data_IF_143010065990
#
_entry.id   IF_143010065990
#
_cell.length_a   1.000
_cell.length_b   1.000
_cell.length_c   1.000
_cell.angle_alpha   90.00
_cell.angle_beta   90.00
_cell.angle_gamma   90.00
#
_symmetry.space_group_name_H-M   'P 1'
#
loop_
_entity.id
_entity.type
_entity.pdbx_description
1 polymer ?
#
# COMPACT_ATOMS: atom_id res chain seq x y z
N UNK A 1 4.59 16.03 12.53
CA UNK A 1 4.83 17.71 12.84
C UNK A 1 4.58 18.21 13.72
N UNK A 2 3.30 18.83 13.70
CA UNK A 2 2.15 19.16 14.46
C UNK A 2 2.57 19.12 15.81
N UNK A 3 2.79 17.58 16.38
CA UNK A 3 3.03 17.38 17.86
C UNK A 3 4.49 17.75 18.45
N UNK A 4 5.47 17.87 17.17
CA UNK A 4 7.01 18.29 17.54
C UNK A 4 6.71 19.60 17.75
N UNK A 5 5.97 20.47 16.64
CA UNK A 5 5.88 22.06 16.71
C UNK A 5 5.23 22.26 18.21
N UNK A 6 3.79 21.43 18.47
CA UNK A 6 3.68 22.14 19.77
C UNK A 6 4.39 22.23 21.48
N UNK A 7 5.02 20.55 21.18
CA UNK A 7 6.13 20.32 22.14
C UNK A 7 6.80 21.20 22.73
N UNK A 8 7.88 21.95 21.16
CA UNK A 8 8.52 22.87 21.55
C UNK A 8 8.06 24.67 21.81
N UNK A 9 6.80 24.76 21.34
CA UNK A 9 5.50 25.76 21.91
C UNK A 9 5.83 26.00 23.05
N UNK A 10 5.48 24.32 23.80
CA UNK A 10 5.19 24.58 25.50
C UNK A 10 6.64 24.60 26.29
N UNK A 11 8.04 23.90 25.42
CA UNK A 11 8.73 24.15 25.92
C UNK A 11 9.90 24.30 25.18
N UNK A 12 10.16 25.71 24.63
CA UNK A 12 11.21 26.29 23.86
C UNK A 12 12.63 25.86 23.93
N UNK A 13 12.94 25.55 25.25
CA UNK A 13 14.33 25.45 25.50
C UNK A 13 14.83 23.82 25.33
N UNK A 14 13.47 23.06 24.51
CA UNK A 14 13.54 21.85 24.42
C UNK A 14 14.81 21.56 23.08
N UNK A 15 15.75 21.15 23.16
CA UNK A 15 16.87 20.99 21.95
C UNK A 15 16.47 19.85 21.30
N UNK A 16 15.52 19.84 20.76
CA UNK A 16 14.85 18.50 20.06
C UNK A 16 15.48 18.56 18.64
N UNK A 17 15.93 17.44 17.66
CA UNK A 17 16.04 17.60 16.47
C UNK A 17 15.06 16.47 15.58
N UNK A 18 14.85 16.96 14.97
CA UNK A 18 13.19 15.71 13.92
C UNK A 18 13.15 16.20 12.79
N UNK A 19 13.21 14.68 11.51
CA UNK A 19 12.85 14.74 10.51
C UNK A 19 12.39 14.35 10.02
N UNK A 20 11.82 14.11 8.89
CA UNK A 20 10.70 14.09 8.65
C UNK A 20 10.85 12.84 6.81
N UNK A 21 11.49 11.78 6.92
CA UNK A 21 11.36 10.76 5.77
C UNK A 21 10.35 10.76 4.71
N UNK A 22 10.65 11.13 3.26
CA UNK A 22 9.36 10.80 2.64
C UNK A 22 9.87 9.94 1.45
N UNK A 23 9.39 8.94 0.87
CA UNK A 23 9.40 7.87 0.24
C UNK A 23 10.27 8.90 -1.12
N UNK A 24 11.08 7.92 -1.57
CA UNK A 24 12.08 8.16 -2.78
C UNK A 24 11.42 8.94 -4.03
N UNK A 25 10.22 8.04 -4.25
CA UNK A 25 9.59 8.35 -5.40
C UNK A 25 9.05 9.85 -5.14
N UNK A 26 8.72 10.32 -3.88
CA UNK A 26 8.07 11.50 -3.74
C UNK A 26 9.15 12.71 -3.35
N UNK A 27 9.85 12.08 -2.90
CA UNK A 27 11.23 13.33 -2.68
C UNK A 27 12.55 13.49 -3.57
N UNK A 28 11.82 12.38 -4.55
CA UNK A 28 13.18 12.87 -6.26
C UNK A 28 12.41 14.62 -6.50
N UNK A 29 14.23 14.92 -6.90
CA UNK A 29 14.13 16.23 -7.98
C UNK A 29 13.94 16.21 -8.94
N UNK A 30 14.65 14.98 -9.04
CA UNK A 30 15.10 14.76 -10.95
C UNK A 30 14.51 13.14 -11.65
N UNK A 31 12.99 13.21 -11.77
CA UNK A 31 12.54 12.08 -12.22
C UNK A 31 12.58 12.27 -13.57
N UNK A 32 12.31 10.65 -14.03
CA UNK A 32 12.23 10.75 -15.52
C UNK A 32 11.14 10.86 -16.26
N UNK A 33 10.99 10.39 -17.23
CA UNK A 33 9.64 10.52 -18.03
C UNK A 33 8.75 10.41 -17.82
N UNK A 34 8.40 8.99 -17.19
CA UNK A 34 7.62 8.52 -16.39
C UNK A 34 6.98 8.44 -14.70
N UNK A 35 8.12 9.50 -14.47
CA UNK A 35 7.74 10.02 -13.07
C UNK A 35 8.48 8.93 -11.73
N UNK A 36 9.61 8.19 -12.29
CA UNK A 36 10.07 7.62 -11.52
C UNK A 36 11.82 8.08 -10.94
N UNK A 37 12.34 7.93 -9.96
CA UNK A 37 14.09 8.27 -9.78
C UNK A 37 14.70 7.29 -10.64
N UNK A 38 15.52 8.53 -11.64
CA UNK A 38 16.79 8.15 -12.44
C UNK A 38 17.83 7.95 -11.53
N UNK A 39 18.07 7.20 -10.35
CA UNK A 39 19.61 7.59 -9.60
C UNK A 39 20.38 7.22 -10.08
N UNK A 40 20.90 7.05 -11.20
CA UNK A 40 22.04 6.74 -11.77
C UNK A 40 23.31 8.00 -11.94
N UNK A 41 24.27 7.91 -11.40
CA UNK A 41 24.77 9.19 -11.03
C UNK A 41 25.35 9.92 -12.59
N UNK A 42 25.38 9.29 -13.95
CA UNK A 42 25.80 10.29 -15.11
C UNK A 42 24.30 10.25 -15.31
N UNK A 43 23.44 10.36 -14.62
CA UNK A 43 22.23 10.68 -15.40
C UNK A 43 21.69 11.89 -14.12
N UNK A 44 21.53 11.32 -13.19
CA UNK A 44 21.32 12.60 -11.67
C UNK A 44 22.26 13.23 -11.40
N UNK A 45 21.55 14.91 -11.50
CA UNK A 45 23.11 15.97 -11.13
C UNK A 45 23.09 15.88 -9.27
N UNK A 46 22.03 15.18 -8.86
CA UNK A 46 22.03 15.14 -7.31
C UNK A 46 22.45 13.98 -6.83
N UNK A 47 22.48 12.69 -7.52
CA UNK A 47 23.40 11.97 -7.05
C UNK A 47 24.84 11.80 -7.28
N UNK A 48 24.92 12.36 -8.57
CA UNK A 48 26.41 12.90 -9.23
C UNK A 48 27.75 13.58 -8.25
N UNK A 49 28.63 12.90 -7.31
CA UNK A 49 29.49 13.79 -6.59
C UNK A 49 28.79 14.08 -5.41
N UNK A 50 27.45 12.96 -4.50
CA UNK A 50 26.73 13.33 -3.51
C UNK A 50 27.68 13.45 -2.26
N UNK A 51 28.56 12.48 -1.99
CA UNK A 51 29.57 12.49 -0.94
C UNK A 51 30.57 13.42 -0.54
N UNK A 52 30.61 14.53 -2.04
CA UNK A 52 31.63 15.51 -1.96
C UNK A 52 30.40 17.03 -1.24
N UNK A 53 29.47 16.45 -1.51
CA UNK A 53 28.58 17.56 -1.21
C UNK A 53 27.93 17.45 0.20
N UNK A 54 27.61 15.96 0.32
CA UNK A 54 26.61 16.22 1.48
C UNK A 54 27.03 16.98 3.17
N UNK A 55 28.68 16.69 3.23
CA UNK A 55 29.18 17.46 4.62
C UNK A 55 28.63 19.36 4.69
N UNK A 56 28.56 19.60 3.60
CA UNK A 56 28.57 20.90 3.71
C UNK A 56 26.40 21.47 3.71
N UNK A 57 25.86 20.55 3.34
CA UNK A 57 24.33 20.00 3.22
C UNK A 57 24.03 20.32 4.61
N UNK A 58 24.68 19.01 5.41
CA UNK A 58 24.23 18.89 6.80
C UNK A 58 24.30 19.83 7.81
N UNK A 59 25.61 20.31 7.62
CA UNK A 59 26.07 21.69 8.53
C UNK A 59 25.39 22.70 8.10
N UNK A 60 25.17 23.07 7.24
CA UNK A 60 24.25 23.95 6.82
C UNK A 60 22.09 23.90 7.88
N UNK A 61 21.79 22.11 7.67
CA UNK A 61 20.75 21.93 8.00
C UNK A 61 20.93 22.14 9.92
N UNK A 62 22.32 21.46 10.12
CA UNK A 62 22.27 21.39 12.23
C UNK A 62 22.20 22.62 12.63
N UNK A 63 23.15 23.91 11.80
CA UNK A 63 22.78 25.05 12.26
C UNK A 63 21.82 25.52 12.62
N UNK A 64 20.08 25.27 12.08
CA UNK A 64 19.27 25.65 11.79
C UNK A 64 18.25 25.28 12.99
N UNK A 65 16.66 25.44 12.73
CA UNK A 65 15.55 25.14 13.76
C UNK A 65 15.70 23.70 14.52
N UNK A 66 16.67 22.98 13.80
CA UNK A 66 16.46 21.28 14.51
C UNK A 66 15.21 20.87 13.88
N UNK A 67 14.23 21.28 13.47
CA UNK A 67 12.75 20.35 12.61
C UNK A 67 13.36 20.36 11.28
N UNK A 68 13.25 19.31 10.43
CA UNK A 68 13.61 19.16 8.71
C UNK A 68 12.51 18.38 8.55
N UNK A 69 11.59 19.51 8.21
CA UNK A 69 10.53 18.93 7.44
C UNK A 69 10.77 18.58 5.86
N UNK A 70 9.94 18.18 4.85
CA UNK A 70 10.12 17.43 3.15
C UNK A 70 10.56 18.75 2.77
N UNK A 71 10.20 19.76 2.81
CA UNK A 71 10.23 21.38 2.18
C UNK A 71 11.74 21.93 2.36
N UNK A 72 12.82 21.50 3.94
CA UNK A 72 13.56 22.15 4.29
C UNK A 72 14.34 21.18 3.53
N UNK A 73 14.11 20.06 3.49
CA UNK A 73 15.01 18.90 2.82
C UNK A 73 15.06 19.15 1.35
N UNK A 74 14.34 19.43 0.61
CA UNK A 74 14.36 19.52 -0.61
C UNK A 74 14.71 21.13 -0.93
N UNK A 75 14.42 21.81 -0.33
CA UNK A 75 15.34 23.38 -0.09
C UNK A 75 16.67 23.33 -0.23
N UNK A 76 17.08 23.04 0.73
CA UNK A 76 19.05 22.20 0.99
C UNK A 76 19.19 21.52 -0.17
N UNK A 77 18.62 20.50 -0.56
CA UNK A 77 18.99 19.88 -1.48
C UNK A 77 19.33 20.11 -2.91
N UNK A 78 18.46 21.43 -3.42
CA UNK A 78 18.33 22.06 -4.37
C UNK A 78 19.52 23.26 -4.18
N UNK A 79 19.59 23.70 -2.96
CA UNK A 79 21.13 24.73 -3.02
C UNK A 79 22.50 23.60 -2.79
N UNK A 80 22.83 22.96 -2.73
CA UNK A 80 23.88 21.93 -1.88
C UNK A 80 24.25 20.97 -3.54
N UNK A 81 22.58 20.68 -4.46
CA UNK A 81 22.49 19.45 -5.31
C UNK A 81 22.57 18.64 -5.05
N UNK A 82 22.54 17.78 -3.68
CA UNK A 82 22.63 16.13 -3.04
C UNK A 82 20.94 15.83 -3.08
N UNK A 83 21.06 14.49 -3.28
CA UNK A 83 19.25 14.47 -3.50
C UNK A 83 18.61 13.87 -2.14
N UNK A 84 17.57 14.50 -2.12
CA UNK A 84 17.07 14.58 -0.54
C UNK A 84 16.44 13.70 0.14
N UNK A 85 16.09 12.54 -0.38
CA UNK A 85 15.95 11.20 -0.16
C UNK A 85 17.25 10.63 0.78
N UNK A 86 18.21 10.50 0.67
CA UNK A 86 19.55 10.29 0.78
C UNK A 86 20.16 11.45 1.81
N UNK A 87 19.69 12.88 1.77
CA UNK A 87 20.01 13.99 2.79
C UNK A 87 19.28 13.60 3.72
N UNK A 88 18.06 12.95 4.02
CA UNK A 88 16.70 13.34 4.64
C UNK A 88 18.01 11.70 5.85
N UNK A 89 17.83 10.31 4.70
CA UNK A 89 18.73 9.17 5.60
C UNK A 89 19.75 9.76 6.66
N UNK A 90 20.81 10.34 5.89
CA UNK A 90 21.89 10.61 6.58
C UNK A 90 21.55 11.59 7.93
N UNK A 91 21.02 12.55 7.11
CA UNK A 91 20.75 13.96 8.63
C UNK A 91 19.64 12.81 9.79
N UNK A 92 19.21 11.94 9.32
CA UNK A 92 18.12 11.01 10.71
C UNK A 92 19.08 10.47 11.74
N UNK A 93 21.03 10.51 11.13
CA UNK A 93 21.47 10.14 12.39
C UNK A 93 21.53 11.12 13.55
N UNK A 94 21.57 12.18 12.99
CA UNK A 94 21.56 13.40 13.83
C UNK A 94 20.47 13.58 14.24
N UNK A 95 19.65 13.27 14.36
CA UNK A 95 17.94 13.82 15.24
C UNK A 95 17.80 12.87 16.13
N UNK A 96 16.48 13.40 17.06
CA UNK A 96 16.50 12.31 18.03
C UNK A 96 15.06 11.80 18.17
N UNK A 97 14.04 12.65 16.76
CA UNK A 97 12.94 11.95 16.21
C UNK A 97 13.34 11.73 14.92
N UNK A 98 12.65 10.70 14.18
CA UNK A 98 12.43 10.29 12.82
C UNK A 98 11.30 10.04 12.48
N UNK A 99 10.48 10.91 11.73
CA UNK A 99 8.79 10.63 11.51
C UNK A 99 9.22 10.11 10.47
N UNK A 100 8.46 8.73 9.73
CA UNK A 100 8.61 8.24 8.58
C UNK A 100 7.43 7.36 8.59
N UNK A 101 6.72 6.57 7.63
CA UNK A 101 6.17 5.42 7.01
C UNK A 101 6.64 3.75 7.58
N UNK A 102 5.46 3.41 7.71
CA UNK A 102 5.69 1.68 8.47
C UNK A 102 6.74 1.24 7.58
N UNK A 103 6.73 1.14 6.45
CA UNK A 103 7.56 0.51 5.89
C UNK A 103 9.39 0.61 6.55
N UNK A 104 9.45 1.81 7.16
CA UNK A 104 10.95 2.23 7.52
C UNK A 104 11.24 0.95 8.55
N UNK A 105 10.39 0.55 9.37
CA UNK A 105 10.83 -0.14 10.42
C UNK A 105 10.00 -1.86 10.04
N UNK A 106 8.89 -2.07 9.68
CA UNK A 106 8.37 -3.41 9.00
C UNK A 106 8.54 -3.71 8.00
N UNK A 107 9.22 -3.18 7.14
CA UNK A 107 9.21 -3.62 5.52
C UNK A 107 10.50 -4.36 5.39
N UNK A 108 10.32 -6.11 5.45
CA UNK A 108 11.78 -6.43 5.42
C UNK A 108 12.60 -6.44 3.95
N UNK A 109 12.31 -5.63 3.20
CA UNK A 109 12.99 -4.81 1.86
C UNK A 109 13.89 -3.47 2.24
N UNK A 110 12.89 -2.39 2.06
CA UNK A 110 12.90 -0.50 2.64
C UNK A 110 13.00 -0.48 4.28
N UNK A 111 13.40 -1.21 5.47
CA UNK A 111 13.34 -0.92 6.60
C UNK A 111 14.68 -0.54 6.47
N UNK A 112 14.98 0.61 7.93
CA UNK A 112 16.06 1.30 7.78
C UNK A 112 17.12 0.71 8.46
N UNK A 113 18.19 -0.86 8.13
CA UNK A 113 19.40 -1.39 8.12
C UNK A 113 20.08 -0.43 9.07
N UNK A 114 20.71 0.73 8.91
CA UNK A 114 21.38 1.37 9.49
C UNK A 114 20.97 1.39 11.15
N UNK A 115 19.59 1.29 11.28
CA UNK A 115 19.25 1.72 12.92
C UNK A 115 18.50 0.09 13.11
N UNK A 116 17.64 -0.54 12.20
CA UNK A 116 17.38 -1.65 12.79
C UNK A 116 17.47 -3.13 12.25
N UNK A 117 18.85 -3.03 12.03
CA UNK A 117 19.50 -4.47 11.42
C UNK A 117 19.97 -4.93 13.21
N UNK A 118 20.27 -4.19 13.96
CA UNK A 118 20.84 -4.54 15.43
C UNK A 118 19.60 -3.68 16.55
N UNK A 119 19.36 -4.17 17.67
CA UNK A 119 18.56 -3.55 18.54
C UNK A 119 19.35 -2.24 19.16
N UNK A 120 18.73 -1.60 19.52
CA UNK A 120 19.10 -0.43 19.85
C UNK A 120 18.11 0.43 20.81
N UNK A 121 18.30 1.81 21.75
CA UNK A 121 17.32 2.70 22.63
C UNK A 121 16.34 3.18 21.80
N UNK A 122 15.81 2.36 20.99
CA UNK A 122 14.72 2.94 19.86
C UNK A 122 13.26 3.18 20.66
N UNK A 123 12.66 4.53 20.99
CA UNK A 123 11.44 3.81 20.99
C UNK A 123 10.19 4.59 19.91
N UNK A 124 9.51 3.36 19.74
CA UNK A 124 8.64 3.17 18.72
C UNK A 124 7.25 3.63 18.66
N UNK A 125 6.94 4.97 18.42
CA UNK A 125 5.12 5.49 18.05
C UNK A 125 5.02 5.12 16.99
N UNK A 126 3.72 4.36 17.07
CA UNK A 126 3.02 3.71 15.80
C UNK A 126 1.92 4.29 16.41
N UNK A 127 1.33 5.12 15.01
CA UNK A 127 0.17 6.17 14.95
C UNK A 127 -0.64 5.29 14.14
N UNK A 128 -2.39 5.39 14.06
CA UNK A 128 -3.35 4.89 12.95
C UNK A 128 -2.84 3.18 13.24
N UNK A 129 -2.08 2.63 14.32
CA UNK A 129 -1.73 1.35 14.30
C UNK A 129 -3.28 0.28 13.91
N UNK A 130 -4.24 0.71 13.42
CA UNK A 130 -5.05 -0.34 13.31
C UNK A 130 -5.40 -0.69 11.91
N UNK A 131 -4.60 -0.22 10.74
CA UNK A 131 -3.98 -0.32 9.64
C UNK A 131 -2.49 -1.21 9.79
N UNK A 132 -2.08 -1.23 10.42
CA UNK A 132 -0.58 -2.35 10.62
C UNK A 132 -0.85 -3.53 9.96
N UNK A 133 -1.57 -4.23 10.61
CA UNK A 133 -1.95 -5.66 10.62
C UNK A 133 -2.24 -6.18 8.89
N UNK A 134 -2.67 -5.21 8.39
CA UNK A 134 -2.96 -5.94 6.79
C UNK A 134 -1.77 -4.79 6.00
N UNK A 135 -1.37 -4.00 6.60
CA UNK A 135 -0.10 -3.07 5.90
C UNK A 135 1.36 -4.69 5.92
N UNK A 136 1.14 -4.88 7.23
CA UNK A 136 2.34 -6.17 7.90
C UNK A 136 2.11 -7.50 6.74
N UNK A 137 0.56 -8.17 6.39
CA UNK A 137 0.33 -9.51 5.62
C UNK A 137 1.01 -8.67 3.66
N UNK A 138 0.57 -7.33 3.79
CA UNK A 138 0.81 -6.94 2.44
C UNK A 138 2.60 -6.96 2.07
N UNK A 139 3.48 -6.53 3.33
CA UNK A 139 4.40 -6.68 2.99
C UNK A 139 5.32 -7.60 3.01
N UNK A 140 4.94 -9.16 3.85
CA UNK A 140 5.32 -10.08 3.92
C UNK A 140 4.73 -10.84 2.91
N UNK A 141 3.93 -10.72 2.28
CA UNK A 141 3.36 -11.58 0.92
C UNK A 141 4.01 -11.69 -0.22
N UNK A 142 3.72 -12.38 -1.06
CA UNK A 142 4.46 -12.10 -2.41
C UNK A 142 3.36 -12.50 -3.72
N UNK A 143 3.49 -12.01 -4.48
CA UNK A 143 2.91 -12.40 -6.06
C UNK A 143 3.54 -12.42 -7.45
N UNK A 144 3.08 -13.32 -8.22
CA UNK A 144 3.83 -13.71 -8.99
C UNK A 144 2.49 -14.19 -10.02
N UNK A 145 2.47 -13.55 -11.57
CA UNK A 145 1.75 -13.77 -12.49
C UNK A 145 2.87 -14.78 -13.58
N UNK A 146 2.18 -15.61 -14.09
CA UNK A 146 2.74 -16.46 -15.35
C UNK A 146 3.21 -15.40 -16.67
N UNK A 147 2.11 -14.47 -16.74
CA UNK A 147 2.07 -13.57 -18.01
C UNK A 147 3.77 -13.01 -17.96
N UNK A 148 4.34 -12.45 -16.88
CA UNK A 148 5.87 -11.74 -16.75
C UNK A 148 6.99 -12.63 -17.44
N UNK A 149 6.30 -14.13 -17.42
CA UNK A 149 7.84 -14.59 -18.09
C UNK A 149 8.16 -15.12 -19.15
N UNK A 150 5.89 -14.60 -19.72
CA UNK A 150 5.82 -14.91 -21.16
C UNK A 150 6.22 -13.85 -21.77
N UNK A 151 6.28 -12.41 -21.55
CA UNK A 151 6.56 -11.07 -21.72
C UNK A 151 8.57 -10.69 -21.74
N UNK A 152 8.74 -11.26 -20.97
CA UNK A 152 10.07 -11.69 -21.14
C UNK A 152 10.48 -12.47 -21.82
N UNK A 153 10.13 -13.75 -22.39
CA UNK A 153 10.30 -14.65 -23.38
C UNK A 153 10.17 -13.57 -24.48
N UNK A 154 9.15 -13.39 -25.19
CA UNK A 154 8.98 -12.37 -26.20
C UNK A 154 9.66 -11.43 -26.47
N UNK A 155 10.09 -10.69 -25.43
CA UNK A 155 11.13 -9.47 -25.36
C UNK A 155 12.46 -10.01 -25.98
N UNK A 156 12.87 -10.87 -25.65
CA UNK A 156 14.21 -11.78 -25.51
C UNK A 156 14.78 -12.12 -27.19
N UNK A 157 13.32 -12.11 -27.67
CA UNK A 157 13.75 -12.29 -28.96
C UNK A 157 13.74 -14.52 -29.11
N UNK A 158 14.42 -13.97 -30.80
CA UNK A 158 15.09 -15.46 -31.33
C UNK A 158 16.26 -15.73 -31.28
N UNK A 159 16.91 -16.73 -29.74
CA UNK A 159 17.99 -17.32 -29.85
C UNK A 159 18.11 -18.06 -28.42
N UNK A 160 19.06 -18.61 -28.17
CA UNK A 160 19.56 -19.30 -26.61
C UNK A 160 20.18 -18.57 -26.08
N UNK A 161 19.99 -18.60 -24.93
CA UNK A 161 21.26 -17.89 -23.74
C UNK A 161 20.26 -18.75 -22.04
N UNK A 162 21.03 -18.32 -21.78
CA UNK A 162 20.74 -19.13 -20.41
C UNK A 162 19.88 -18.55 -19.38
N UNK A 163 19.39 -17.06 -19.77
CA UNK A 163 18.51 -16.52 -19.26
C UNK A 163 17.02 -17.26 -19.28
N UNK A 164 16.80 -17.44 -21.37
CA UNK A 164 16.06 -18.05 -21.64
C UNK A 164 15.52 -19.14 -21.69
N UNK A 165 16.82 -20.34 -21.26
CA UNK A 165 16.23 -21.17 -21.05
C UNK A 165 15.84 -21.49 -19.79
N UNK A 166 16.43 -20.79 -18.87
CA UNK A 166 15.79 -20.33 -17.24
C UNK A 166 13.85 -20.28 -17.54
N UNK A 167 13.39 -18.96 -17.71
CA UNK A 167 12.36 -18.54 -18.27
C UNK A 167 11.35 -19.70 -18.68
N UNK A 168 12.35 -20.51 -20.04
CA UNK A 168 11.65 -21.17 -20.26
C UNK A 168 11.19 -22.69 -19.71
N UNK A 169 11.81 -22.92 -18.66
CA UNK A 169 12.03 -23.94 -17.54
C UNK A 169 10.81 -23.39 -16.24
N UNK A 170 10.60 -22.27 -16.28
CA UNK A 170 9.87 -21.91 -15.11
C UNK A 170 8.51 -21.29 -15.73
N UNK A 171 8.07 -21.05 -17.39
CA UNK A 171 6.98 -21.12 -17.55
C UNK A 171 6.47 -22.16 -18.20
N UNK A 172 7.14 -23.57 -18.19
CA UNK A 172 6.90 -24.93 -18.34
C UNK A 172 6.29 -25.13 -16.93
N UNK A 173 6.66 -24.89 -15.79
CA UNK A 173 6.27 -25.10 -14.76
C UNK A 173 5.07 -24.78 -14.18
N UNK A 174 4.83 -23.44 -14.41
CA UNK A 174 3.52 -22.17 -14.22
C UNK A 174 2.57 -22.98 -15.12
N UNK A 175 2.40 -23.40 -16.23
CA UNK A 175 1.49 -24.33 -17.10
C UNK A 175 1.22 -25.61 -16.90
N UNK A 176 2.44 -26.16 -16.19
CA UNK A 176 2.01 -27.16 -15.60
C UNK A 176 0.99 -27.06 -14.12
N UNK A 177 1.05 -26.37 -13.10
CA UNK A 177 0.85 -25.65 -11.97
C UNK A 177 -0.87 -25.17 -12.12
N UNK A 178 -1.07 -24.97 -13.64
CA UNK A 178 -2.31 -24.55 -13.74
C UNK A 178 -3.03 -25.58 -14.08
N UNK A 179 -2.68 -26.13 -15.40
CA UNK A 179 -3.17 -27.63 -15.49
C UNK A 179 -3.80 -28.64 -14.15
N UNK A 180 -3.09 -28.39 -13.33
CA UNK A 180 -3.13 -29.30 -11.96
C UNK A 180 -3.96 -28.07 -10.98
N UNK A 181 -4.37 -27.05 -10.83
CA UNK A 181 -4.97 -25.84 -10.55
C UNK A 181 -6.63 -26.06 -10.84
N UNK A 182 -6.56 -26.48 -12.53
CA UNK A 182 -8.00 -26.37 -13.03
C UNK A 182 -8.39 -27.98 -12.55
N UNK A 183 -7.74 -28.86 -12.94
CA UNK A 183 -8.04 -30.00 -12.62
C UNK A 183 -8.55 -30.34 -11.02
N UNK A 184 -7.75 -29.82 -9.73
CA UNK A 184 -8.40 -29.60 -8.36
C UNK A 184 -9.73 -28.69 -8.43
N UNK A 185 -9.79 -27.85 -9.21
CA UNK A 185 -10.74 -26.66 -8.51
C UNK A 185 -11.51 -26.78 -9.95
N UNK A 186 -12.25 -27.00 -10.74
CA UNK A 186 -12.53 -26.66 -12.21
C UNK A 186 -13.65 -25.64 -11.84
N UNK A 187 -13.93 -24.97 -12.65
CA UNK A 187 -15.05 -23.75 -12.25
C UNK A 187 -16.23 -24.23 -12.66
N UNK A 188 -17.34 -24.06 -12.30
CA UNK A 188 -18.65 -24.30 -12.50
C UNK A 188 -19.21 -23.36 -13.40
N UNK A 189 -19.49 -23.83 -14.79
CA UNK A 189 -20.27 -23.22 -15.73
C UNK A 189 -21.34 -22.16 -15.19
N UNK A 190 -21.76 -21.59 -15.69
CA UNK A 190 -22.98 -20.86 -15.40
C UNK A 190 -23.99 -21.39 -15.70
N UNK A 191 -23.83 -22.45 -16.36
CA UNK A 191 -25.22 -23.29 -17.09
C UNK A 191 -25.56 -24.38 -16.45
N UNK A 192 -24.45 -24.67 -15.35
CA UNK A 192 -25.31 -26.04 -14.77
C UNK A 192 -26.18 -25.73 -13.39
N UNK A 193 -27.95 -25.83 -14.54
CA UNK A 193 -29.02 -25.91 -13.71
C UNK A 193 -28.86 -27.09 -12.89
N UNK A 194 -29.31 -27.55 -11.59
CA UNK A 194 -29.32 -28.93 -11.00
C UNK A 194 -30.05 -29.98 -11.68
N UNK A 195 -29.25 -30.42 -12.85
CA UNK A 195 -30.11 -32.25 -13.40
C UNK A 195 -29.14 -32.57 -14.74
N UNK A 196 -28.35 -32.13 -14.70
CA UNK A 196 -27.48 -33.35 -15.71
C UNK A 196 -25.87 -33.24 -15.22
N UNK A 197 -25.54 -35.04 -15.46
CA UNK A 197 -24.22 -34.92 -15.15
C UNK A 197 -22.91 -34.62 -15.40
N UNK A 198 -22.12 -33.61 -14.94
CA UNK A 198 -20.77 -32.83 -15.26
C UNK A 198 -20.19 -33.86 -16.72
N UNK A 199 -20.35 -33.63 -17.99
CA UNK A 199 -19.66 -34.20 -19.23
C UNK A 199 -18.27 -33.43 -18.62
N UNK A 200 -17.29 -35.02 -17.85
CA UNK A 200 -16.04 -35.16 -17.88
C UNK A 200 -15.66 -35.18 -19.21
N UNK A 201 -15.09 -34.13 -19.38
CA UNK A 201 -14.09 -33.88 -20.74
C UNK A 201 -13.04 -34.76 -20.29
N UNK A 202 -12.31 -35.85 -21.09
CA UNK A 202 -11.61 -36.95 -21.14
C UNK A 202 -10.09 -36.03 -22.27
N UNK A 203 -9.79 -35.24 -21.08
CA UNK A 203 -7.99 -35.29 -21.39
C UNK A 203 -7.50 -36.45 -21.93
N UNK A 204 -6.96 -36.94 -22.56
CA UNK A 204 -5.93 -37.88 -23.06
C UNK A 204 -4.87 -37.95 -22.10
N UNK A 205 -5.43 -39.32 -20.79
CA UNK A 205 -4.09 -39.62 -20.08
C UNK A 205 -2.61 -39.56 -20.74
N UNK A 206 -1.90 -38.66 -20.30
CA UNK A 206 -0.63 -38.72 -20.95
C UNK A 206 0.38 -39.53 -19.79
N UNK A 207 1.44 -40.06 -19.89
CA UNK A 207 1.94 -41.31 -19.16
C UNK A 207 3.32 -40.50 -18.36
N UNK A 208 3.04 -38.84 -18.75
CA UNK A 208 4.18 -38.16 -17.99
C UNK A 208 3.95 -38.26 -16.82
N UNK A 209 4.80 -38.26 -15.68
CA UNK A 209 4.52 -37.68 -14.35
C UNK A 209 3.96 -37.07 -14.29
N UNK A 210 2.49 -36.70 -13.95
CA UNK A 210 2.09 -35.24 -13.67
C UNK A 210 2.74 -34.72 -12.63
N UNK A 211 2.75 -32.63 -12.56
CA UNK A 211 2.74 -32.18 -11.80
C UNK A 211 1.92 -31.98 -10.71
N UNK A 212 2.55 -32.69 -9.47
CA UNK A 212 2.05 -32.69 -8.50
C UNK A 212 1.98 -31.80 -7.73
N UNK A 213 0.85 -30.61 -7.23
CA UNK A 213 0.65 -30.10 -6.33
C UNK A 213 0.37 -31.31 -4.56
N UNK A 214 1.28 -29.81 -3.53
CA UNK A 214 0.41 -30.53 -2.61
C UNK A 214 -0.48 -30.92 -2.14
N UNK A 215 -0.84 -31.20 -0.92
CA UNK A 215 -2.70 -31.48 -1.25
C UNK A 215 -3.56 -29.95 -0.58
N UNK A 216 -4.35 -30.05 -1.48
CA UNK A 216 -4.96 -28.76 -1.13
C UNK A 216 -5.73 -28.40 0.54
N UNK A 217 -5.70 -27.42 1.08
CA UNK A 217 -6.55 -26.90 1.69
C UNK A 217 -7.80 -26.67 1.34
N UNK A 218 -7.94 -26.08 0.67
CA UNK A 218 -9.29 -25.76 0.02
C UNK A 218 -9.13 -25.33 -1.56
N UNK A 219 -10.01 -25.94 -2.55
CA UNK A 219 -9.89 -25.72 -4.07
C UNK A 219 -11.37 -25.40 -4.61
N UNK A 220 -11.78 -24.58 -5.18
CA UNK A 220 -12.66 -23.92 -6.10
C UNK A 220 -13.24 -23.49 -7.08
N UNK A 221 -13.66 -23.26 -8.16
CA UNK A 221 -13.42 -22.32 -9.24
C UNK A 221 -12.63 -21.96 -9.54
N UNK A 222 -11.59 -22.97 -10.11
CA UNK A 222 -10.13 -22.26 -10.61
C UNK A 222 -9.17 -21.69 -9.17
N UNK A 223 -9.53 -21.77 -8.13
CA UNK A 223 -8.24 -21.26 -7.08
C UNK A 223 -8.20 -22.66 -6.30
N UNK A 224 -6.65 -22.36 -5.83
CA UNK A 224 -6.80 -23.62 -4.64
C UNK A 224 -5.59 -23.36 -3.57
N UNK A 225 -5.67 -23.35 -2.39
CA UNK A 225 -4.83 -22.78 -1.36
C UNK A 225 -3.81 -24.24 -0.85
N UNK A 226 -2.79 -23.89 -0.52
CA UNK A 226 -1.77 -24.92 0.20
C UNK A 226 -1.20 -24.31 1.15
N UNK A 227 -1.21 -24.98 2.52
CA UNK A 227 -0.81 -25.27 3.48
C UNK A 227 1.35 -24.91 3.03
N UNK A 228 2.03 -26.04 2.00
CA UNK A 228 3.04 -26.19 1.94
C UNK A 228 3.73 -25.46 0.65
N UNK A 229 4.73 -25.01 0.42
CA UNK A 229 5.31 -24.09 -0.88
C UNK A 229 5.14 -25.73 -1.90
N UNK A 230 4.66 -25.06 -2.77
CA UNK A 230 4.84 -25.96 -4.35
C UNK A 230 6.48 -26.26 -4.98
N UNK A 231 7.10 -26.69 -3.97
CA UNK A 231 8.93 -26.86 -4.60
C UNK A 231 8.81 -26.96 -5.98
N UNK A 232 8.22 -27.85 -6.61
CA UNK A 232 7.86 -27.53 -7.87
C UNK A 232 7.74 -26.71 -8.95
N UNK A 233 7.27 -25.90 -8.37
CA UNK A 233 6.88 -24.63 -9.04
C UNK A 233 7.90 -23.29 -8.72
N UNK A 234 8.34 -23.57 -7.60
CA UNK A 234 9.21 -22.46 -6.68
C UNK A 234 10.72 -22.69 -7.40
N UNK A 235 11.25 -24.14 -7.62
CA UNK A 235 13.07 -24.45 -7.69
C UNK A 235 12.70 -23.78 -9.15
N UNK A 236 12.31 -23.69 -10.21
CA UNK A 236 12.40 -23.13 -11.61
C UNK A 236 12.01 -21.56 -11.62
N UNK A 237 11.24 -21.12 -10.94
CA UNK A 237 11.44 -19.35 -10.62
C UNK A 237 12.25 -18.95 -9.68
N UNK A 238 12.99 -19.27 -8.72
CA UNK A 238 14.35 -19.47 -8.38
C UNK A 238 15.68 -19.42 -8.94
N UNK A 239 15.01 -20.22 -9.75
CA UNK A 239 16.53 -20.57 -10.74
C UNK A 239 16.67 -19.56 -11.90
N UNK A 240 15.68 -18.26 -12.09
CA UNK A 240 15.70 -17.50 -12.63
C UNK A 240 16.75 -16.64 -12.57
N UNK A 241 16.62 -15.97 -11.55
CA UNK A 241 17.20 -15.15 -10.74
C UNK A 241 18.67 -14.85 -11.25
N UNK A 242 19.57 -15.78 -11.23
CA UNK A 242 21.06 -15.80 -11.54
C UNK A 242 21.36 -14.86 -12.90
N UNK A 243 20.62 -15.67 -13.95
CA UNK A 243 20.72 -15.42 -15.07
C UNK A 243 20.02 -14.33 -15.87
N UNK A 244 19.08 -13.85 -14.62
CA UNK A 244 17.96 -12.60 -15.21
C UNK A 244 19.00 -11.37 -14.60
N UNK A 245 19.70 -11.25 -13.41
CA UNK A 245 20.62 -10.42 -12.67
C UNK A 245 21.51 -10.21 -14.34
N UNK A 246 22.70 -11.48 -14.10
CA UNK A 246 23.43 -11.10 -15.17
C UNK A 246 22.86 -10.47 -16.31
N UNK A 247 22.00 -10.86 -17.56
CA UNK A 247 21.60 -9.63 -18.25
C UNK A 247 21.54 -8.59 -18.04
N UNK A 248 20.84 -8.15 -16.67
CA UNK A 248 20.52 -7.24 -16.19
C UNK A 248 21.63 -5.74 -16.15
N UNK A 249 22.81 -7.21 -15.79
CA UNK A 249 24.01 -6.26 -15.68
C UNK A 249 24.96 -5.98 -16.95
N UNK A 250 24.81 -7.04 -17.57
CA UNK A 250 25.41 -6.94 -19.31
C UNK A 250 24.03 -5.84 -20.33
N UNK A 251 22.87 -5.63 -20.32
CA UNK A 251 22.52 -4.95 -20.69
C UNK A 251 22.07 -3.58 -20.40
N UNK A 252 22.55 -2.92 -19.54
CA UNK A 252 21.65 -1.88 -18.93
C UNK A 252 21.05 -0.19 -20.13
N UNK A 253 21.31 -0.62 -20.93
CA UNK A 253 20.71 0.38 -22.12
C UNK A 253 19.63 -0.20 -22.62
N UNK A 254 19.28 -1.38 -22.74
CA UNK A 254 18.44 -2.31 -23.64
C UNK A 254 17.10 -1.72 -23.13
N UNK A 255 16.42 -1.37 -24.49
CA UNK A 255 14.67 -1.12 -24.42
C UNK A 255 14.22 -2.15 -23.73
N UNK A 256 14.20 -2.99 -23.43
CA UNK A 256 14.07 -4.17 -22.45
C UNK A 256 14.26 -4.15 -21.06
N UNK A 257 15.26 -3.36 -20.74
CA UNK A 257 15.66 -3.49 -19.10
C UNK A 257 14.53 -3.25 -18.36
N UNK A 258 14.01 -2.51 -18.42
CA UNK A 258 12.75 -1.95 -17.20
C UNK A 258 11.76 -2.73 -16.84
N UNK A 259 11.62 -3.68 -17.71
CA UNK A 259 10.89 -5.06 -18.13
C UNK A 259 11.03 -6.33 -16.85
N UNK A 260 12.50 -5.96 -17.78
CA UNK A 260 13.20 -7.09 -17.14
C UNK A 260 13.62 -6.91 -15.52
N UNK A 261 13.73 -5.42 -15.40
CA UNK A 261 14.18 -5.58 -13.71
C UNK A 261 13.04 -5.53 -13.00
N UNK A 262 11.69 -5.25 -13.91
CA UNK A 262 10.05 -5.81 -12.90
C UNK A 262 10.36 -7.15 -12.48
N UNK A 263 10.48 -7.78 -13.92
CA UNK A 263 10.58 -9.68 -13.36
C UNK A 263 11.77 -9.87 -12.84
N UNK A 264 12.88 -9.36 -11.98
CA UNK A 264 13.69 -9.34 -11.42
C UNK A 264 12.94 -8.98 -10.16
N UNK A 265 12.62 -7.99 -9.97
CA UNK A 265 11.86 -7.67 -8.46
C UNK A 265 11.45 -8.80 -8.43
N UNK A 266 9.77 -9.03 -8.87
CA UNK A 266 8.92 -9.71 -8.77
C UNK A 266 9.68 -11.41 -8.22
N UNK A 267 10.84 -11.81 -8.99
CA UNK A 267 11.30 -13.02 -8.60
C UNK A 267 11.90 -12.96 -7.24
N UNK A 268 12.47 -11.83 -7.60
CA UNK A 268 13.01 -11.49 -5.83
C UNK A 268 12.04 -11.42 -4.61
N UNK A 269 10.93 -11.03 -5.18
CA UNK A 269 10.04 -11.15 -3.75
C UNK A 269 9.46 -11.82 -3.50
N UNK A 270 9.14 -12.96 -4.14
CA UNK A 270 8.52 -14.42 -4.40
C UNK A 270 9.79 -15.38 -3.43
N UNK A 271 10.87 -15.34 -3.76
CA UNK A 271 12.27 -15.94 -3.13
C UNK A 271 12.31 -15.62 -1.85
N UNK A 272 11.96 -14.10 -1.16
CA UNK A 272 12.08 -13.73 0.07
C UNK A 272 11.11 -14.30 0.86
N UNK A 273 9.60 -13.79 0.04
CA UNK A 273 8.24 -14.61 0.95
C UNK A 273 8.85 -15.97 0.98
N UNK A 274 9.32 -17.22 0.35
CA UNK A 274 9.30 -18.26 0.54
C UNK A 274 10.49 -18.78 1.05
N UNK A 275 11.31 -17.74 1.70
CA UNK A 275 12.19 -18.16 2.61
C UNK A 275 11.74 -17.60 4.03
N UNK A 276 10.75 -17.01 4.16
CA UNK A 276 10.12 -16.82 5.67
C UNK A 276 9.14 -18.04 5.62
N UNK A 277 8.85 -18.67 5.11
CA UNK A 277 7.18 -19.57 4.53
C UNK A 277 7.33 -20.02 5.67
N UNK A 278 6.55 -19.84 6.35
CA UNK A 278 6.35 -21.44 7.58
C UNK A 278 4.95 -21.33 7.87
N UNK A 279 3.94 -22.10 9.25
CA UNK A 279 2.70 -22.02 9.34
C UNK A 279 1.78 -20.93 9.22
N UNK A 280 2.47 -19.66 9.20
CA UNK A 280 1.67 -18.44 9.11
C UNK A 280 1.17 -18.04 8.05
N UNK A 281 1.43 -18.96 6.91
CA UNK A 281 1.70 -18.68 5.61
C UNK A 281 0.76 -19.91 4.98
N UNK A 282 -0.18 -19.38 3.75
CA UNK A 282 -0.72 -20.09 2.73
C UNK A 282 -0.35 -19.75 1.16
N UNK A 283 -0.23 -20.87 0.33
CA UNK A 283 0.14 -20.77 -0.71
C UNK A 283 -1.25 -20.73 -1.72
N UNK A 284 -1.42 -19.62 -2.27
CA UNK A 284 -2.56 -19.29 -2.93
C UNK A 284 -2.36 -19.43 -4.47
N UNK A 285 -3.25 -20.37 -5.41
CA UNK A 285 -2.88 -20.59 -6.62
C UNK A 285 -4.35 -20.00 -7.30
N UNK A 286 -4.53 -19.05 -8.26
CA UNK A 286 -5.38 -18.72 -9.01
C UNK A 286 -5.29 -18.79 -11.17
N UNK A 287 -6.16 -19.95 -11.03
CA UNK A 287 -5.75 -20.46 -13.00
C UNK A 287 -7.33 -19.44 -13.45
N UNK A 288 -6.76 -18.34 -14.54
CA UNK A 288 -7.65 -18.11 -15.33
C UNK A 288 -7.46 -17.66 -16.89
N UNK A 289 -8.45 -18.30 -17.43
CA UNK A 289 -8.15 -18.14 -18.94
C UNK A 289 -6.59 -19.88 -19.10
N UNK A 290 -5.66 -18.82 -19.63
CA UNK A 290 -4.08 -18.68 -19.65
C UNK A 290 -3.18 -18.55 -18.71
N UNK A 291 -3.67 -17.92 -17.84
CA UNK A 291 -2.75 -17.55 -16.91
C UNK A 291 -2.79 -17.90 -15.63
N UNK A 292 -1.86 -18.13 -14.60
CA UNK A 292 -1.70 -18.64 -13.24
C UNK A 292 -0.91 -17.15 -12.41
N UNK A 293 -1.94 -17.27 -11.71
CA UNK A 293 -1.26 -16.55 -10.27
C UNK A 293 -0.86 -16.86 -9.04
N UNK A 294 0.11 -17.46 -8.68
CA UNK A 294 1.08 -17.69 -7.46
C UNK A 294 1.00 -16.50 -6.30
N UNK A 295 0.35 -16.40 -5.44
CA UNK A 295 0.79 -15.38 -4.12
C UNK A 295 1.09 -16.81 -3.38
N UNK A 296 1.64 -15.91 -2.43
CA UNK A 296 2.47 -16.53 -1.14
C UNK A 296 1.68 -15.40 -0.12
N UNK A 297 0.80 -15.79 0.77
CA UNK A 297 -0.03 -14.66 1.73
C UNK A 297 0.77 -15.14 3.61
N UNK A 298 1.15 -14.25 3.26
CA UNK A 298 1.03 -14.05 5.16
C UNK A 298 -0.47 -13.67 5.68
N UNK A 299 -0.50 -14.64 6.39
CA UNK A 299 -1.34 -14.80 7.11
C UNK A 299 -1.97 -13.67 8.39
N UNK A 300 -0.11 -14.05 9.25
CA UNK A 300 -0.79 -13.86 10.34
C UNK A 300 0.82 -13.14 10.76
N UNK A 301 1.13 -12.11 10.60
CA UNK A 301 1.69 -11.65 10.75
C UNK A 301 2.65 -10.74 11.88
N UNK A 302 1.76 -11.08 13.13
CA UNK A 302 2.67 -10.96 14.73
C UNK A 302 3.74 -11.35 14.79
N UNK A 303 4.23 -12.43 14.35
CA UNK A 303 5.66 -12.64 14.69
C UNK A 303 6.88 -11.69 13.95
N UNK A 304 6.78 -10.99 12.65
CA UNK A 304 7.36 -10.52 12.25
C UNK A 304 7.09 -8.83 12.75
N UNK A 305 5.76 -8.52 13.31
CA UNK A 305 5.90 -7.08 13.44
C UNK A 305 6.21 -7.33 15.01
N UNK A 306 6.38 -8.36 15.48
CA UNK A 306 7.05 -8.04 17.09
C UNK A 306 8.66 -8.59 16.98
N UNK A 307 9.08 -9.08 16.05
CA UNK A 307 10.31 -8.98 15.61
C UNK A 307 11.03 -7.60 15.63
N UNK A 308 10.28 -7.11 14.76
CA UNK A 308 10.66 -5.70 14.22
C UNK A 308 10.47 -4.70 15.17
N UNK A 309 9.76 -4.73 16.49
CA UNK A 309 9.15 -3.92 17.42
C UNK A 309 10.42 -3.99 18.51
N UNK A 310 11.00 -5.81 18.32
CA UNK A 310 11.94 -6.03 19.30
C UNK A 310 13.20 -5.61 19.37
N UNK A 311 13.43 -5.19 18.01
CA UNK A 311 15.03 -4.57 17.81
C UNK A 311 15.10 -2.55 18.62
N UNK A 312 13.89 -2.58 19.56
CA UNK A 312 13.60 -0.84 20.20
C UNK A 312 13.83 -1.83 21.70
N UNK A 313 13.91 -0.55 22.57
CA UNK A 313 13.44 -0.88 23.73
C UNK A 313 11.70 -0.77 24.05
N UNK A 314 11.36 0.13 23.43
CA UNK A 314 9.73 0.24 24.11
C UNK A 314 9.02 0.41 22.54
N UNK A 315 7.76 -0.18 22.45
CA UNK A 315 6.89 0.61 21.72
C UNK A 315 4.97 1.21 22.29
N UNK A 316 4.73 2.08 21.71
CA UNK A 316 3.28 2.64 22.13
C UNK A 316 2.72 2.47 20.14
N UNK A 317 1.84 1.86 20.80
CA UNK A 317 1.17 1.20 19.37
C UNK A 317 -0.32 2.60 19.72
N UNK A 318 -0.98 3.00 19.16
CA UNK A 318 -1.95 3.48 19.34
C UNK A 318 -2.85 3.84 18.30
N UNK A 319 -4.55 4.12 18.17
CA UNK A 319 -5.20 4.47 17.08
C UNK A 319 -6.90 4.89 17.90
N UNK A 320 -7.40 5.68 17.45
CA UNK A 320 -8.81 5.96 17.87
C UNK A 320 -9.72 4.38 17.59
N UNK A 321 -9.59 3.78 17.04
CA UNK A 321 -9.91 2.31 16.46
C UNK A 321 -9.06 1.00 16.61
N UNK A 322 -8.64 0.70 18.05
CA UNK A 322 -7.91 -0.48 18.25
C UNK A 322 -8.96 -1.47 19.32
N UNK A 323 -10.15 -1.45 18.58
CA UNK A 323 -11.17 -2.05 19.41
C UNK A 323 -11.27 -3.12 18.59
N UNK A 324 -11.80 -4.70 18.85
CA UNK A 324 -11.09 -4.93 20.32
C UNK A 324 -9.58 -5.11 20.74
N UNK A 325 -9.13 -4.85 22.36
CA UNK A 325 -7.57 -4.58 22.17
C UNK A 325 -7.23 -6.12 22.26
N UNK A 326 -7.75 -7.14 22.78
CA UNK A 326 -7.58 -8.55 22.77
C UNK A 326 -7.15 -8.63 20.93
N UNK A 327 -7.42 -8.68 20.37
CA UNK A 327 -7.64 -8.90 18.59
C UNK A 327 -6.68 -8.55 17.89
N UNK A 328 -6.22 -6.93 18.37
CA UNK A 328 -4.88 -6.09 18.41
C UNK A 328 -3.69 -6.58 18.52
N UNK A 329 -4.05 -6.83 20.37
CA UNK A 329 -2.54 -7.44 20.80
C UNK A 329 -2.62 -8.98 20.25
N UNK A 330 -3.09 -9.58 19.48
CA UNK A 330 -3.30 -11.18 19.34
C UNK A 330 -2.23 -10.72 17.40
N UNK A 331 -2.85 -9.88 16.58
CA UNK A 331 -2.58 -9.64 15.29
C UNK A 331 -0.95 -8.75 15.43
N UNK A 332 -0.70 -7.84 16.04
CA UNK A 332 0.80 -7.53 16.47
C UNK A 332 1.31 -8.00 16.93
N UNK A 333 1.51 -9.09 17.54
CA UNK A 333 2.46 -9.58 18.32
C UNK A 333 2.77 -9.26 19.58
N UNK A 334 2.16 -8.26 20.23
CA UNK A 334 2.16 -7.81 21.57
C UNK A 334 1.03 -8.60 22.60
N UNK A 335 1.18 -9.70 22.91
CA UNK A 335 -0.01 -10.55 23.34
C UNK A 335 0.11 -9.73 25.06
N UNK A 336 1.60 -9.55 25.73
CA UNK A 336 1.87 -8.96 27.22
C UNK A 336 1.53 -7.62 27.16
N UNK A 337 1.75 -6.87 25.96
CA UNK A 337 1.59 -5.52 26.15
C UNK A 337 0.26 -4.81 27.10
N UNK A 338 1.00 -3.53 27.95
CA UNK A 338 -0.71 -3.12 28.42
C UNK A 338 -1.86 -2.24 27.67
N UNK A 339 -2.78 -2.86 27.63
CA UNK A 339 -3.57 -2.02 26.97
C UNK A 339 -4.49 -0.95 27.52
N UNK A 340 -4.81 0.42 27.04
CA UNK A 340 -5.06 1.21 28.02
C UNK A 340 -6.04 2.29 26.85
N UNK A 341 -7.62 2.37 27.28
CA UNK A 341 -8.37 2.75 26.52
C UNK A 341 -8.85 4.56 27.15
N UNK A 342 -8.81 5.02 26.61
CA UNK A 342 -9.00 6.31 26.87
C UNK A 342 -10.56 6.75 26.42
N UNK A 343 -11.03 7.94 27.44
CA UNK A 343 -12.16 8.35 26.81
C UNK A 343 -12.30 9.68 25.60
N UNK A 344 -13.55 9.45 24.88
CA UNK A 344 -13.85 10.21 23.58
C UNK A 344 -13.27 12.05 24.36
N UNK A 345 -12.53 13.21 23.62
CA UNK A 345 -12.45 14.08 24.02
C UNK A 345 -13.59 14.97 24.19
N UNK A 346 -14.61 14.03 22.79
CA UNK A 346 -15.85 14.73 21.81
C UNK A 346 -17.06 14.61 22.56
N UNK A 347 -17.94 15.57 23.42
CA UNK A 347 -18.77 15.37 23.96
C UNK A 347 -19.80 14.36 23.31
N UNK A 348 -20.22 13.58 23.73
CA UNK A 348 -21.48 12.51 22.75
C UNK A 348 -23.13 13.13 22.47
N UNK A 349 -22.70 14.31 23.15
CA UNK A 349 -24.34 14.93 23.17
C UNK A 349 -24.33 15.84 21.57
N UNK A 350 -22.79 16.17 21.38
CA UNK A 350 -22.60 17.44 19.92
C UNK A 350 -22.79 16.22 18.53
N UNK A 351 -23.11 14.45 19.21
CA UNK A 351 -23.11 13.67 17.91
C UNK A 351 -24.86 13.70 17.42
N UNK A 352 -25.33 14.00 16.90
CA UNK A 352 -26.57 13.86 15.84
C UNK A 352 -26.20 12.26 14.84
N UNK A 353 -26.32 11.36 15.31
CA UNK A 353 -26.53 9.95 14.23
C UNK A 353 -28.00 9.28 13.63
N UNK A 354 -27.91 9.99 12.75
CA UNK A 354 -29.29 9.59 11.71
C UNK A 354 -29.02 8.15 10.62
N UNK A 355 -29.67 7.72 10.62
CA UNK A 355 -29.97 6.19 9.97
C UNK A 355 -31.35 6.49 9.18
N UNK A 356 -30.69 6.08 7.94
CA UNK A 356 -32.14 5.91 6.75
C UNK A 356 -31.99 4.84 6.19
N UNK A 357 -32.53 3.43 6.48
CA UNK A 357 -32.89 1.82 6.47
C UNK A 357 -33.46 1.69 5.60
N UNK A 358 -34.66 2.85 4.40
CA UNK A 358 -35.07 2.73 3.53
C UNK A 358 -34.30 2.68 2.24
N UNK A 359 -32.82 3.28 2.21
CA UNK A 359 -31.68 3.98 1.32
C UNK A 359 -31.34 2.05 0.97
N UNK A 360 -31.02 1.40 0.18
CA UNK A 360 -30.02 0.61 -0.08
C UNK A 360 -28.64 1.31 -0.86
N UNK A 361 -27.81 1.33 0.06
CA UNK A 361 -26.56 1.40 -0.98
C UNK A 361 -25.58 0.03 -1.35
N UNK A 362 -26.14 -1.08 -1.43
CA UNK A 362 -25.56 -2.32 -1.83
C UNK A 362 -25.70 -2.42 -3.23
N UNK A 363 -24.30 -2.79 -3.68
CA UNK A 363 -24.29 -3.06 -5.30
C UNK A 363 -25.04 -3.04 -5.94
N UNK A 364 -25.82 -4.17 -6.24
CA UNK A 364 -27.02 -4.11 -7.01
C UNK A 364 -28.17 -3.10 -6.96
N UNK A 365 -28.58 -2.28 -5.64
CA UNK A 365 -29.16 -1.25 -5.54
C UNK A 365 -28.98 -0.20 -5.85
N UNK A 366 -27.60 0.09 -5.95
CA UNK A 366 -27.23 1.52 -6.30
C UNK A 366 -27.57 2.42 -7.17
N UNK A 367 -27.99 1.69 -8.60
CA UNK A 367 -28.55 2.83 -9.89
C UNK A 367 -30.08 3.17 -9.16
N UNK A 368 -31.25 2.44 -8.57
CA UNK A 368 -32.18 2.91 -7.94
C UNK A 368 -32.27 3.92 -6.89
N UNK A 369 -31.07 3.55 -6.10
CA UNK A 369 -30.48 4.86 -4.56
C UNK A 369 -30.58 5.91 -5.03
N UNK A 370 -29.97 6.44 -6.04
CA UNK A 370 -28.99 6.97 -6.26
C UNK A 370 -30.37 9.19 -6.02
N UNK A 371 -31.29 8.79 -6.69
CA UNK A 371 -32.53 9.95 -6.36
C UNK A 371 -32.26 9.94 -4.67
N UNK A 372 -32.61 9.11 -4.19
CA UNK A 372 -33.06 8.68 -3.10
C UNK A 372 -32.26 9.51 -2.02
N UNK A 373 -30.66 9.26 -2.28
CA UNK A 373 -29.13 9.41 -1.75
C UNK A 373 -29.35 11.15 -2.00
N UNK A 374 -29.36 11.15 -3.33
CA UNK A 374 -29.21 12.83 -3.32
C UNK A 374 -30.50 13.84 -2.62
N UNK A 375 -31.63 13.08 -2.63
CA UNK A 375 -32.69 13.97 -1.57
C UNK A 375 -31.82 13.90 -0.27
N UNK A 376 -31.64 12.59 0.54
CA UNK A 376 -31.22 12.67 1.66
C UNK A 376 -30.43 13.88 1.90
N UNK A 377 -29.20 13.98 0.63
CA UNK A 377 -27.93 14.74 0.94
C UNK A 377 -28.36 15.94 0.67
N UNK A 378 -29.69 16.83 -0.01
CA UNK A 378 -30.16 17.90 -0.16
C UNK A 378 -30.48 18.69 1.39
N UNK A 379 -31.29 17.47 1.81
CA UNK A 379 -31.94 17.83 3.23
C UNK A 379 -31.29 17.99 4.35
N UNK A 380 -30.11 17.42 4.12
CA UNK A 380 -28.72 17.38 5.03
C UNK A 380 -28.21 18.60 4.83
N UNK A 381 -27.85 19.25 3.66
CA UNK A 381 -27.48 20.44 3.33
C UNK A 381 -27.71 21.71 3.06
N UNK A 382 -29.34 21.67 3.76
CA UNK A 382 -30.05 22.51 3.53
C UNK A 382 -30.98 22.71 5.21
N UNK A 383 -30.52 21.69 6.18
CA UNK A 383 -30.68 21.64 7.47
C UNK A 383 -29.95 23.00 7.88
N UNK A 384 -29.03 23.15 7.65
CA UNK A 384 -28.34 24.91 8.34
C UNK A 384 -27.28 25.38 7.28
N UNK A 385 -26.58 25.97 7.04
CA UNK A 385 -25.81 26.80 6.50
C UNK A 385 -24.07 26.25 6.93
N UNK A 386 -23.11 25.64 6.14
CA UNK A 386 -22.35 24.84 6.73
C UNK A 386 -21.55 24.05 5.68
N UNK A 387 -20.32 23.34 5.89
CA UNK A 387 -19.45 22.48 4.71
C UNK A 387 -20.19 20.95 5.66
N UNK A 388 -20.23 20.34 4.35
CA UNK A 388 -21.00 18.39 4.61
C UNK A 388 -20.01 17.91 3.72
N UNK A 389 -19.68 16.80 4.05
CA UNK A 389 -18.53 15.47 3.53
C UNK A 389 -19.40 14.12 3.20
N UNK A 390 -19.94 13.97 2.38
CA UNK A 390 -20.53 12.66 1.59
C UNK A 390 -19.78 11.77 1.26
N UNK A 391 -19.99 10.66 1.89
CA UNK A 391 -18.63 9.15 1.53
C UNK A 391 -19.49 8.19 0.46
N UNK A 392 -18.73 7.83 -0.43
CA UNK A 392 -19.00 7.05 -1.51
C UNK A 392 -18.41 5.63 -1.42
N UNK A 393 -19.15 4.64 -1.54
CA UNK A 393 -18.22 3.31 -2.11
C UNK A 393 -17.79 2.85 -2.97
N UNK A 394 -17.74 4.35 -4.12
CA UNK A 394 -16.96 4.00 -5.08
C UNK A 394 -17.03 5.32 -5.80
N UNK A 395 -15.81 5.95 -6.39
CA UNK A 395 -16.28 6.41 -7.80
C UNK A 395 -17.11 6.58 -8.64
N UNK A 396 -17.45 5.88 -9.72
CA UNK A 396 -18.63 5.56 -10.17
C UNK A 396 -19.77 6.04 -9.57
N UNK A 397 -20.27 5.77 -8.06
CA UNK A 397 -21.50 5.62 -7.84
C UNK A 397 -21.71 7.13 -7.22
N UNK A 398 -20.58 7.88 -6.81
CA UNK A 398 -20.03 9.36 -6.66
C UNK A 398 -20.50 9.92 -7.57
N UNK A 399 -19.66 9.86 -8.56
CA UNK A 399 -20.30 10.60 -9.57
C UNK A 399 -21.89 10.66 -10.20
N UNK A 400 -22.68 9.50 -10.20
CA UNK A 400 -23.96 9.16 -10.57
C UNK A 400 -25.28 10.00 -9.57
N UNK A 401 -24.67 10.19 -8.57
CA UNK A 401 -24.95 11.02 -7.54
C UNK A 401 -24.93 12.24 -7.21
N UNK A 402 -23.86 12.82 -7.42
CA UNK A 402 -23.02 14.21 -7.73
C UNK A 402 -24.02 14.64 -8.93
N UNK A 403 -24.02 14.20 -10.06
CA UNK A 403 -24.56 14.56 -11.38
C UNK A 403 -26.19 14.85 -11.13
N UNK A 404 -26.72 13.56 -10.72
CA UNK A 404 -28.29 13.87 -10.33
C UNK A 404 -28.59 14.94 -9.19
N UNK A 405 -27.81 14.91 -8.02
CA UNK A 405 -27.58 16.25 -7.49
C UNK A 405 -27.50 17.38 -7.90
N UNK A 406 -26.32 17.77 -8.39
CA UNK A 406 -26.03 18.92 -9.50
C UNK A 406 -27.26 19.27 -9.95
N UNK A 407 -28.04 18.68 -10.35
CA UNK A 407 -29.26 18.80 -11.66
C UNK A 407 -30.44 19.56 -11.24
N UNK A 408 -30.38 18.88 -9.69
CA UNK A 408 -32.12 18.60 -8.84
C UNK A 408 -31.60 19.71 -7.73
N UNK A 409 -30.40 20.19 -7.43
CA UNK A 409 -30.44 21.17 -5.80
C UNK A 409 -28.72 22.44 -6.93
N UNK A 410 -29.12 22.74 -7.93
CA UNK A 410 -28.37 23.75 -8.22
C UNK A 410 -27.69 25.03 -7.42
N UNK A 411 -28.54 25.42 -6.60
CA UNK A 411 -28.28 26.39 -5.77
C UNK A 411 -27.10 25.87 -4.07
N UNK A 412 -26.71 24.25 -3.93
CA UNK A 412 -25.87 24.11 -3.56
C UNK A 412 -24.60 24.09 -3.81
N UNK A 413 -23.79 24.23 -3.65
CA UNK A 413 -22.52 24.32 -3.73
C UNK A 413 -21.76 22.55 -3.92
N UNK A 414 -21.06 22.16 -5.01
CA UNK A 414 -20.84 20.85 -4.66
C UNK A 414 -19.26 20.88 -4.30
N UNK A 415 -18.60 20.28 -4.06
CA UNK A 415 -16.71 19.90 -4.63
C UNK A 415 -16.61 18.47 -4.90
N UNK A 416 -15.87 17.96 -5.83
CA UNK A 416 -16.06 16.54 -6.14
C UNK A 416 -14.41 15.98 -5.95
N UNK A 417 -14.26 15.19 -5.11
CA UNK A 417 -12.81 13.93 -5.23
C UNK A 417 -12.84 13.21 -6.28
N UNK A 418 -11.56 13.90 -7.65
CA UNK A 418 -11.25 13.15 -8.20
C UNK A 418 -10.05 12.26 -7.70
N UNK A 419 -10.09 11.35 -8.90
CA UNK A 419 -9.05 10.32 -8.34
C UNK A 419 -7.43 10.43 -8.91
N UNK A 420 -6.54 9.72 -8.32
CA UNK A 420 -5.42 9.70 -8.53
C UNK A 420 -4.68 11.33 -8.22
N UNK A 421 -5.69 12.44 -6.89
CA UNK A 421 -5.13 13.67 -6.16
C UNK A 421 -3.54 13.40 -5.75
N UNK A 422 -3.05 14.52 -6.48
CA UNK A 422 -1.67 14.77 -5.24
C UNK A 422 -1.61 15.39 -3.84
N UNK A 423 -0.90 15.32 -3.68
CA UNK A 423 -1.13 16.23 -2.15
C UNK A 423 -1.13 17.77 -2.32
N UNK A 424 -0.63 18.61 -3.24
CA UNK A 424 -1.10 19.59 -3.40
C UNK A 424 -2.81 19.96 -3.50
N UNK A 425 -3.04 18.62 -4.41
CA UNK A 425 -4.73 18.90 -5.12
C UNK A 425 -5.49 18.41 -3.87
N UNK A 426 -4.96 17.78 -3.16
CA UNK A 426 -5.42 17.01 -1.24
C UNK A 426 -5.70 18.70 -0.76
N UNK A 427 -4.67 19.18 -0.14
CA UNK A 427 -4.54 20.03 0.33
C UNK A 427 -5.69 21.32 0.05
N UNK A 428 -5.39 22.22 -1.59
CA UNK A 428 -6.56 22.54 -1.97
C UNK A 428 -7.95 22.23 -1.74
N UNK A 429 -8.60 20.84 -1.85
CA UNK A 429 -9.70 20.27 -2.18
C UNK A 429 -10.45 20.56 -0.16
N UNK A 430 -9.33 20.56 0.79
CA UNK A 430 -9.59 20.93 2.37
C UNK A 430 -9.29 22.10 2.27
N UNK A 431 -8.95 22.84 1.54
CA UNK A 431 -8.82 24.50 1.95
C UNK A 431 -10.24 25.27 1.80
N UNK A 432 -11.29 24.52 0.50
CA UNK A 432 -12.53 24.82 0.72
C UNK A 432 -13.13 24.65 1.90
N UNK A 433 -13.00 23.99 2.64
CA UNK A 433 -13.93 23.78 3.62
C UNK A 433 -13.33 25.03 4.91
N UNK A 434 -13.88 26.33 4.59
CA UNK A 434 -13.23 27.34 5.48
C UNK A 434 -13.83 27.36 6.78
N UNK A 435 -14.08 28.10 7.75
CA UNK A 435 -14.60 28.44 8.79
C UNK A 435 -15.99 29.37 8.36
N UNK A 436 -16.98 29.48 9.15
CA UNK A 436 -18.20 30.19 9.53
C UNK A 436 -18.46 30.33 7.76
N UNK A 437 -18.65 29.48 6.52
CA UNK A 437 -19.18 30.08 5.13
C UNK A 437 -20.55 30.72 5.06
N UNK A 438 -20.49 31.59 3.83
CA UNK A 438 -21.68 32.18 3.66
C UNK A 438 -23.10 31.55 3.05
N UNK A 439 -22.28 30.68 2.53
CA UNK A 439 -22.79 29.53 1.79
C UNK A 439 -22.65 27.77 2.34
N UNK A 440 -24.08 26.92 1.95
CA UNK A 440 -23.77 25.51 2.10
C UNK A 440 -22.89 24.69 0.87
N UNK A 441 -21.26 24.17 1.44
CA UNK A 441 -20.96 23.95 0.53
C UNK A 441 -21.16 21.64 1.16
N UNK A 442 -21.37 20.73 -0.04
CA UNK A 442 -21.34 20.07 -0.08
C UNK A 442 -20.37 18.70 -0.97
N UNK A 443 -19.49 18.30 -0.07
CA UNK A 443 -18.26 17.34 -0.61
C UNK A 443 -18.29 16.21 -0.85
N UNK A 444 -18.21 15.59 -2.31
CA UNK A 444 -17.99 13.93 -2.19
C UNK A 444 -16.93 13.54 -2.72
N UNK A 445 -16.88 12.15 -1.20
CA UNK A 445 -15.55 11.74 -1.20
C UNK A 445 -15.79 10.21 -1.20
N UNK A 446 -14.88 9.51 -1.89
CA UNK A 446 -14.88 8.24 -1.19
C UNK A 446 -14.52 7.49 -0.17
N UNK A 447 -15.00 6.36 0.33
CA UNK A 447 -15.04 5.68 1.26
C UNK A 447 -13.51 5.26 1.37
N UNK A 448 -12.59 5.41 2.30
CA UNK A 448 -11.48 4.76 2.34
C UNK A 448 -10.62 4.98 1.58
N UNK A 449 -10.76 6.04 0.96
CA UNK A 449 -9.62 7.04 -0.22
C UNK A 449 -8.98 8.44 0.89
N UNK A 450 -8.55 8.98 0.16
CA UNK A 450 -7.17 9.81 0.72
C UNK A 450 -8.21 10.70 1.96
N UNK A 451 -9.70 11.10 1.90
CA UNK A 451 -9.89 11.73 2.88
C UNK A 451 -11.06 10.80 4.05
N UNK A 452 -10.50 9.48 4.23
CA UNK A 452 -11.45 8.63 5.13
C UNK A 452 -10.73 8.79 6.29
N UNK A 453 -9.43 9.14 6.82
CA UNK A 453 -8.22 9.56 7.54
C UNK A 453 -7.58 10.29 7.30
N UNK A 454 -7.06 10.88 8.34
CA UNK A 454 -6.21 12.01 8.51
C UNK A 454 -6.23 13.87 7.92
N UNK A 455 -7.54 13.72 8.09
CA UNK A 455 -8.75 15.15 7.72
C UNK A 455 -8.72 16.14 9.19
N UNK A 456 -8.50 17.18 8.96
CA UNK A 456 -8.47 17.83 10.17
C UNK A 456 -8.94 19.58 9.83
N UNK A 457 -10.84 19.25 10.18
CA UNK A 457 -11.48 20.14 9.57
C UNK A 457 -12.46 20.50 11.00
N UNK A 458 -11.73 20.98 11.87
CA UNK A 458 -12.48 21.31 13.30
C UNK A 458 -13.35 22.37 12.97
N UNK A 459 -14.08 22.34 14.43
CA UNK A 459 -14.90 23.39 14.25
C UNK A 459 -15.91 23.62 13.16
N UNK A 460 -16.58 24.68 12.67
CA UNK A 460 -17.50 24.87 11.52
C UNK A 460 -16.71 24.65 10.31
N UNK A 461 -15.48 24.31 10.13
CA UNK A 461 -15.09 24.00 8.53
C UNK A 461 -15.91 22.51 8.11
N UNK A 462 -16.32 21.84 9.13
CA UNK A 462 -17.05 20.94 8.39
C UNK A 462 -18.10 19.51 9.49
N UNK A 463 -19.36 20.56 9.33
CA UNK A 463 -20.65 20.12 10.51
C UNK A 463 -21.41 19.01 10.61
N UNK A 464 -21.25 18.15 9.00
CA UNK A 464 -21.86 17.25 9.03
C UNK A 464 -21.16 16.33 8.08
N UNK A 465 -21.30 14.84 8.30
CA UNK A 465 -21.22 14.10 7.09
C UNK A 465 -22.07 12.99 7.11
N UNK A 466 -21.94 12.25 5.47
CA UNK A 466 -23.12 11.50 5.44
C UNK A 466 -22.12 10.46 4.69
#
# INVERSE_FOLDING_TARGET
EDAIARLRAVQPDLALRSVTLTAKEKACLHPDAEGHPACLPEVCPYANGYYDRIKNALAALLDGSGQFSRAALADTARQFTVCPFELGLDLSEWCDVVIGDYNYLFDPVVHLKRFFDTSGDWLFLIDEAHNLPDRARAMYSARFCKSSLTDAKRTLGKGKSALKTALTKADKAMREARQACVRLAPRRHAEDAPGEPAQTSLLPESDAPAFALPEPLYAQDGTVFLQELPAALLTPLRAVQAPLQAWLEDNPEADAHPQMLELYFAVQDLVRAAERYDSHFVTQLTARGSELELQLLCLDPAPFVDASLSTGRSAALFSATLTPPAYYRSVLGCADARAVALESPFPAGNLGLFCLPGISTRYRDRERSVQSVSDALARLAQSRVGNYLAFFPSYAYLRQVQEDFAARYPGISTLVQESGLDDAARAAFLARFEPDPAHTLLGFAVMGGIFGEGVDLAGDRLIGCA
#
